data_IF_744381731056
#
_entry.id   IF_744381731056
#
_cell.length_a   1.000
_cell.length_b   1.000
_cell.length_c   1.000
_cell.angle_alpha   90.00
_cell.angle_beta   90.00
_cell.angle_gamma   90.00
#
_symmetry.space_group_name_H-M   'P 1'
#
loop_
_entity.id
_entity.type
_entity.pdbx_description
1 polymer ?
#
# COMPACT_ATOMS: atom_id res chain seq x y z
N UNK A 1 1.47 6.17 -24.77
CA UNK A 1 2.56 5.80 -22.74
C UNK A 1 1.35 4.47 -23.16
N UNK A 2 0.29 4.23 -22.68
CA UNK A 2 -0.61 3.47 -22.47
C UNK A 2 -0.82 2.08 -23.07
N UNK A 3 -0.68 2.10 -24.21
CA UNK A 3 -0.34 1.17 -25.39
C UNK A 3 0.89 0.42 -24.66
N UNK A 4 1.73 0.80 -24.30
CA UNK A 4 3.52 0.13 -24.21
C UNK A 4 3.28 -0.75 -22.30
N UNK A 5 2.10 -0.13 -21.76
CA UNK A 5 1.54 -1.08 -20.54
C UNK A 5 1.00 -2.88 -20.43
N UNK A 6 2.10 -2.87 -21.17
CA UNK A 6 1.37 -4.50 -21.26
C UNK A 6 2.57 -5.72 -20.57
N UNK A 7 2.12 -6.26 -19.20
CA UNK A 7 2.39 -7.00 -18.43
C UNK A 7 1.58 -8.19 -17.74
N UNK A 8 2.04 -9.58 -17.50
CA UNK A 8 1.52 -10.74 -17.28
C UNK A 8 2.35 -10.91 -15.69
N UNK A 9 3.06 -10.76 -15.27
CA UNK A 9 3.64 -11.00 -14.10
C UNK A 9 3.91 -9.68 -13.02
N UNK A 10 4.31 -9.89 -11.93
CA UNK A 10 5.29 -8.80 -11.48
C UNK A 10 6.40 -9.00 -12.11
N UNK A 11 7.31 -9.39 -12.19
CA UNK A 11 8.81 -8.66 -13.30
C UNK A 11 8.44 -7.91 -14.72
N UNK A 12 7.45 -8.62 -15.26
CA UNK A 12 7.28 -8.00 -16.15
C UNK A 12 6.31 -6.72 -16.44
N UNK A 13 6.01 -6.62 -15.28
CA UNK A 13 5.38 -5.35 -14.87
C UNK A 13 6.79 -4.12 -14.11
N UNK A 14 7.77 -4.51 -13.56
CA UNK A 14 8.40 -4.07 -12.68
C UNK A 14 10.13 -3.31 -13.82
N UNK A 15 9.88 -4.43 -14.42
CA UNK A 15 10.44 -4.39 -16.44
C UNK A 15 10.18 -2.20 -16.78
N UNK A 16 8.93 -2.41 -16.86
CA UNK A 16 8.24 -0.88 -17.42
C UNK A 16 8.38 -0.03 -16.75
N UNK A 17 7.83 -0.45 -15.09
CA UNK A 17 7.85 0.82 -13.86
C UNK A 17 9.15 1.40 -13.44
N UNK A 18 10.38 0.86 -13.25
CA UNK A 18 11.40 1.15 -12.76
C UNK A 18 12.30 2.27 -13.70
N UNK A 19 11.97 1.71 -14.97
CA UNK A 19 12.90 2.67 -16.34
C UNK A 19 12.33 4.04 -16.20
N UNK A 20 10.81 3.66 -16.26
CA UNK A 20 9.60 5.24 -16.39
C UNK A 20 10.01 6.15 -15.27
N UNK A 21 10.62 5.39 -13.95
CA UNK A 21 11.28 6.82 -13.07
C UNK A 21 12.01 7.58 -13.26
N UNK A 22 13.02 7.33 -14.34
CA UNK A 22 14.21 8.07 -14.98
C UNK A 22 13.76 9.24 -15.33
N UNK A 23 12.61 10.16 -15.77
CA UNK A 23 12.12 11.05 -16.17
C UNK A 23 11.92 12.30 -14.58
N UNK A 24 12.05 11.38 -13.51
CA UNK A 24 11.80 12.03 -12.06
C UNK A 24 13.45 12.54 -11.73
N UNK A 25 13.82 13.69 -11.69
CA UNK A 25 15.05 14.10 -11.66
C UNK A 25 15.12 15.51 -10.36
N UNK A 26 14.28 15.99 -10.20
CA UNK A 26 14.08 17.08 -9.48
C UNK A 26 12.85 17.16 -8.18
N UNK A 27 13.17 18.02 -7.21
CA UNK A 27 11.98 17.99 -6.59
C UNK A 27 10.76 18.33 -6.92
N UNK A 28 10.46 18.93 -8.05
CA UNK A 28 9.31 19.59 -9.18
C UNK A 28 8.65 18.28 -9.30
N UNK A 29 9.94 17.71 -9.98
CA UNK A 29 9.14 16.41 -10.73
C UNK A 29 8.32 15.39 -9.57
N UNK A 30 8.97 15.70 -8.85
CA UNK A 30 8.36 14.52 -7.98
C UNK A 30 7.09 15.08 -6.94
N UNK A 31 6.82 16.08 -6.99
CA UNK A 31 5.81 17.22 -6.49
C UNK A 31 5.14 16.54 -7.44
N UNK A 32 5.00 17.20 -8.57
CA UNK A 32 3.80 17.27 -9.83
C UNK A 32 3.72 15.63 -10.00
N UNK A 33 4.46 14.33 -9.85
CA UNK A 33 3.65 13.40 -9.99
C UNK A 33 2.54 13.01 -8.74
N UNK A 34 2.88 13.46 -7.45
CA UNK A 34 1.93 13.05 -6.90
C UNK A 34 1.04 13.83 -6.51
N UNK A 35 1.40 15.22 -6.82
CA UNK A 35 -0.33 15.48 -7.22
C UNK A 35 -1.18 15.54 -8.43
N UNK A 36 -0.33 14.99 -9.38
CA UNK A 36 -1.05 14.20 -10.53
C UNK A 36 -2.31 12.88 -9.84
N UNK A 37 -1.64 12.09 -8.60
CA UNK A 37 -2.24 10.97 -8.30
C UNK A 37 -3.70 12.20 -7.35
N UNK A 38 -2.86 12.87 -6.19
CA UNK A 38 -3.95 13.58 -5.72
C UNK A 38 -5.43 13.62 -6.48
N UNK A 39 -5.17 14.86 -7.61
CA UNK A 39 -6.05 15.11 -7.98
C UNK A 39 -7.19 14.03 -8.59
N UNK A 40 -6.50 12.77 -9.25
CA UNK A 40 -7.62 11.75 -9.05
C UNK A 40 -7.89 11.15 -8.02
N UNK A 41 -7.25 10.92 -6.49
CA UNK A 41 -7.82 10.54 -5.65
C UNK A 41 -8.85 11.63 -5.40
N UNK A 42 -8.77 12.79 -5.65
CA UNK A 42 -9.80 13.73 -5.25
C UNK A 42 -11.25 13.57 -5.98
N UNK A 43 -10.96 13.13 -7.30
CA UNK A 43 -12.12 12.80 -7.91
C UNK A 43 -12.83 11.91 -7.39
N UNK A 44 -12.21 10.86 -7.47
CA UNK A 44 -12.59 9.21 -6.63
C UNK A 44 -13.18 9.48 -5.05
N UNK A 45 -13.25 10.91 -4.87
CA UNK A 45 -13.73 10.83 -3.52
C UNK A 45 -12.49 10.79 -2.23
N UNK A 46 -11.34 10.53 -2.30
CA UNK A 46 -10.66 9.99 -1.42
C UNK A 46 -10.33 11.30 -0.45
N UNK A 47 -10.65 10.82 0.48
CA UNK A 47 -10.55 12.25 1.74
C UNK A 47 -9.39 11.70 2.16
N UNK A 48 -8.59 10.73 2.35
CA UNK A 48 -7.29 10.58 3.38
C UNK A 48 -6.45 8.88 2.23
N UNK A 49 -5.28 9.29 2.13
CA UNK A 49 -4.42 8.67 1.61
C UNK A 49 -2.40 8.07 2.48
N UNK A 50 -2.49 6.99 1.98
CA UNK A 50 -0.99 6.92 2.96
C UNK A 50 -0.19 6.20 1.33
N UNK A 51 0.46 6.77 0.75
CA UNK A 51 1.30 6.74 -0.15
C UNK A 51 2.38 6.07 -0.15
N UNK A 52 2.84 5.05 -0.84
CA UNK A 52 3.98 4.50 -0.92
C UNK A 52 5.45 5.29 -1.87
N UNK A 53 6.39 5.41 -1.39
CA UNK A 53 7.73 5.63 -2.22
C UNK A 53 9.01 4.98 -2.27
N UNK A 54 9.60 5.15 -3.54
CA UNK A 54 11.15 4.08 -3.22
C UNK A 54 12.07 4.60 -3.28
N UNK A 55 12.73 5.36 -2.28
CA UNK A 55 14.20 6.50 -2.13
C UNK A 55 14.92 5.43 -3.21
N UNK A 56 14.85 4.34 -3.30
CA UNK A 56 16.20 3.73 -3.74
C UNK A 56 15.86 3.54 -5.07
N UNK A 57 15.21 3.68 -5.73
CA UNK A 57 14.72 3.80 -7.26
C UNK A 57 15.24 4.65 -8.00
N UNK A 58 15.69 5.82 -6.78
CA UNK A 58 16.08 6.64 -7.30
C UNK A 58 17.70 7.96 -7.01
N UNK A 59 17.79 7.32 -5.30
CA UNK A 59 19.14 7.22 -4.81
C UNK A 59 20.20 6.28 -5.67
N UNK A 60 19.89 5.34 -6.18
CA UNK A 60 20.77 4.55 -6.67
C UNK A 60 21.10 5.17 -8.52
N UNK A 61 20.78 6.09 -8.80
CA UNK A 61 20.95 7.06 -10.30
C UNK A 61 21.41 8.12 -9.88
N UNK A 62 21.06 8.59 -8.23
CA UNK A 62 22.42 9.62 -8.23
C UNK A 62 21.34 11.04 -8.01
N UNK A 63 20.23 11.04 -7.93
CA UNK A 63 19.38 11.89 -6.79
C UNK A 63 19.50 11.72 -5.56
N UNK A 64 19.71 12.75 -4.75
CA UNK A 64 19.80 12.89 -3.19
C UNK A 64 18.25 12.32 -2.68
N UNK A 65 18.28 11.76 -1.32
CA UNK A 65 16.99 11.24 -0.36
C UNK A 65 16.49 12.40 -0.78
N UNK A 66 16.91 13.68 0.12
CA UNK A 66 16.61 14.98 0.22
C UNK A 66 15.51 15.88 -1.05
N UNK A 67 16.11 15.24 -2.10
CA UNK A 67 14.93 15.64 -3.35
C UNK A 67 14.06 15.12 -3.18
N UNK A 68 13.74 13.76 -3.20
CA UNK A 68 12.94 13.08 -3.19
C UNK A 68 11.76 13.60 -2.10
N UNK A 69 11.82 12.99 -0.92
CA UNK A 69 11.29 13.19 0.14
C UNK A 69 10.51 14.51 0.41
N UNK A 70 11.44 15.90 0.11
CA UNK A 70 10.85 17.40 -0.31
C UNK A 70 9.85 17.71 -0.79
N UNK A 71 10.31 16.83 -2.32
CA UNK A 71 9.56 16.73 -3.61
C UNK A 71 8.00 16.12 -2.78
N UNK A 72 8.03 15.10 -2.78
CA UNK A 72 6.71 14.41 -2.49
C UNK A 72 6.23 14.98 -0.80
N UNK A 73 6.81 15.44 -0.05
CA UNK A 73 5.98 15.73 1.30
C UNK A 73 5.23 17.39 0.73
N UNK A 74 5.78 18.12 0.29
CA UNK A 74 5.46 19.04 -0.28
C UNK A 74 3.86 19.06 -1.00
N UNK A 75 4.01 17.64 -1.72
CA UNK A 75 2.45 17.41 -2.24
C UNK A 75 1.70 16.98 -1.77
N UNK A 76 2.06 16.43 -0.21
CA UNK A 76 1.59 15.73 0.87
C UNK A 76 0.79 17.01 1.41
N UNK A 77 1.18 18.41 1.46
CA UNK A 77 0.96 19.38 2.62
C UNK A 77 -0.22 20.17 1.31
N UNK A 78 -0.30 20.44 0.21
CA UNK A 78 -0.85 20.81 -0.42
C UNK A 78 -1.92 20.00 -1.23
N UNK A 79 -1.45 18.75 -1.22
CA UNK A 79 -3.23 17.75 -1.32
C UNK A 79 -4.35 18.34 -0.49
N UNK A 80 -3.77 18.61 0.78
CA UNK A 80 -5.42 19.14 2.03
C UNK A 80 -6.41 20.02 0.85
N UNK A 81 -5.82 20.98 0.56
CA UNK A 81 -6.67 22.05 -0.19
C UNK A 81 -7.48 21.72 -1.44
N UNK A 82 -6.96 20.31 -1.85
CA UNK A 82 -8.37 19.82 -2.93
C UNK A 82 -8.51 18.42 -2.52
N UNK A 83 -9.25 18.48 -0.71
CA UNK A 83 -9.86 17.50 -0.14
C UNK A 83 -9.35 16.05 0.22
N UNK A 84 -7.99 16.22 0.16
CA UNK A 84 -7.14 14.88 0.15
C UNK A 84 -5.79 14.99 1.38
N UNK A 85 -6.00 14.62 2.24
CA UNK A 85 -5.26 14.53 3.97
C UNK A 85 -4.56 13.14 3.40
N UNK A 86 -2.97 13.72 2.86
CA UNK A 86 -2.28 12.11 2.95
C UNK A 86 -0.49 12.31 3.63
N UNK A 87 -0.41 10.98 3.77
CA UNK A 87 1.09 10.38 4.24
C UNK A 87 1.53 9.86 3.51
N UNK A 88 2.74 9.77 3.88
CA UNK A 88 4.41 9.00 3.02
C UNK A 88 4.72 7.50 3.79
N UNK A 89 4.51 7.05 3.10
CA UNK A 89 5.23 5.70 3.79
C UNK A 89 6.69 5.29 2.85
N UNK A 90 8.06 4.91 3.33
CA UNK A 90 8.84 4.97 2.69
C UNK A 90 9.30 3.21 2.85
N UNK A 91 9.20 2.60 1.21
CA UNK A 91 9.67 1.46 1.11
C UNK A 91 11.20 1.27 0.75
N UNK A 92 11.44 0.35 0.89
CA UNK A 92 12.83 -0.64 0.53
C UNK A 92 12.63 -1.65 -0.33
N UNK A 93 13.31 -1.30 -1.53
CA UNK A 93 13.16 -2.21 -2.61
C UNK A 93 13.69 -3.63 -2.12
N UNK A 94 13.05 -4.58 -1.88
CA UNK A 94 13.72 -5.89 -1.82
C UNK A 94 14.68 -6.85 -2.50
N UNK A 95 14.74 -6.56 -3.55
CA UNK A 95 15.48 -6.90 -4.59
C UNK A 95 17.04 -6.48 -4.24
N UNK A 96 17.28 -5.15 -4.03
CA UNK A 96 18.31 -4.55 -3.18
C UNK A 96 19.13 -5.54 -1.96
N UNK A 97 19.66 -4.93 -1.66
CA UNK A 97 20.83 -5.53 -0.09
C UNK A 97 19.86 -5.10 0.95
N UNK A 98 19.73 -5.93 2.12
CA UNK A 98 19.58 -5.36 2.99
C UNK A 98 20.67 -4.27 4.15
N UNK A 99 21.86 -3.94 3.47
CA UNK A 99 22.43 -2.92 4.10
C UNK A 99 22.61 -1.52 3.26
N UNK A 100 21.39 -1.72 1.74
CA UNK A 100 21.27 -0.65 0.81
C UNK A 100 20.05 0.07 2.00
N UNK A 101 18.83 -1.36 2.44
CA UNK A 101 17.93 -0.89 3.29
C UNK A 101 18.38 0.07 4.34
N UNK A 102 19.25 -0.55 4.73
CA UNK A 102 20.19 0.23 6.54
C UNK A 102 20.58 1.24 5.79
N UNK A 103 21.06 1.72 4.96
CA UNK A 103 22.19 2.93 4.75
C UNK A 103 20.64 4.35 4.22
N UNK A 104 19.54 3.44 3.34
CA UNK A 104 18.41 4.18 3.56
C UNK A 104 17.73 4.50 4.37
N UNK A 105 17.67 3.88 5.10
CA UNK A 105 17.16 4.39 6.65
C UNK A 105 17.93 5.43 7.33
N UNK A 106 18.97 5.18 7.56
CA UNK A 106 20.05 6.27 7.93
C UNK A 106 19.80 7.83 7.01
N UNK A 107 19.53 8.05 5.65
CA UNK A 107 19.41 8.95 5.59
C UNK A 107 17.72 9.08 5.53
N UNK A 108 16.93 8.67 5.91
CA UNK A 108 15.41 8.86 6.08
C UNK A 108 15.83 9.55 7.88
N UNK A 109 16.51 8.59 8.57
CA UNK A 109 16.38 9.43 10.00
C UNK A 109 15.76 10.94 10.31
N UNK A 110 16.95 11.86 9.37
CA UNK A 110 16.68 13.55 9.63
C UNK A 110 15.09 14.08 9.28
N UNK A 111 14.64 13.46 8.25
CA UNK A 111 13.16 13.54 7.88
C UNK A 111 12.20 12.96 8.31
N UNK A 112 11.93 12.20 9.23
CA UNK A 112 11.44 10.82 10.26
C UNK A 112 9.91 11.83 10.29
N UNK A 113 9.82 13.40 10.62
CA UNK A 113 8.39 13.77 10.80
C UNK A 113 8.18 14.17 9.20
N UNK A 114 8.42 13.65 8.30
CA UNK A 114 7.94 13.15 6.70
C UNK A 114 7.27 12.46 6.33
N UNK A 115 7.77 11.19 7.46
CA UNK A 115 7.53 10.09 7.20
C UNK A 115 6.53 9.17 7.88
N UNK A 116 5.61 8.18 7.51
CA UNK A 116 5.19 8.38 8.40
C UNK A 116 5.10 6.65 8.93
N UNK A 117 5.49 5.54 7.88
CA UNK A 117 5.57 4.64 8.33
C UNK A 117 6.84 3.87 6.91
N UNK A 118 7.09 2.59 7.56
CA UNK A 118 8.57 1.94 6.32
C UNK A 118 7.55 0.79 5.92
N UNK A 119 7.80 0.46 4.74
CA UNK A 119 7.48 -0.65 3.77
C UNK A 119 8.67 -1.45 3.71
N UNK A 120 8.05 -2.45 2.65
CA UNK A 120 9.35 -3.59 1.33
C UNK A 120 8.30 -3.34 0.65
N UNK A 121 9.07 -3.66 -0.37
CA UNK A 121 8.00 -3.76 -1.90
C UNK A 121 9.06 -4.38 -2.87
N UNK A 122 8.66 -4.56 -3.88
CA UNK A 122 9.39 -4.47 -5.25
C UNK A 122 9.50 -6.12 -5.26
N UNK A 123 10.77 -6.89 -6.23
CA UNK A 123 10.37 -8.62 -6.38
C UNK A 123 10.98 -9.52 -5.05
N UNK A 124 9.60 -9.86 -4.82
CA UNK A 124 9.77 -11.05 -3.39
C UNK A 124 10.53 -12.40 -3.95
N UNK A 125 10.15 -12.75 -5.05
CA UNK A 125 11.28 -14.19 -5.19
C UNK A 125 12.81 -13.69 -5.09
N UNK A 126 12.73 -14.88 -4.14
CA UNK A 126 14.20 -15.24 -3.30
C UNK A 126 14.77 -14.12 -2.66
N UNK A 127 14.06 -13.45 -2.41
CA UNK A 127 13.77 -11.91 -1.55
C UNK A 127 12.98 -12.04 -0.02
N UNK A 128 13.42 -13.03 0.73
CA UNK A 128 12.44 -13.28 2.16
C UNK A 128 12.44 -12.30 3.18
N UNK A 129 11.07 -11.92 3.47
CA UNK A 129 11.08 -10.88 4.85
C UNK A 129 11.96 -10.86 5.77
N UNK A 130 12.82 -11.74 5.99
CA UNK A 130 13.68 -12.23 7.40
C UNK A 130 15.10 -11.44 6.77
N UNK A 131 15.14 -11.26 5.37
CA UNK A 131 16.42 -10.40 4.95
C UNK A 131 16.77 -8.88 5.47
N UNK A 132 15.42 -8.82 5.66
CA UNK A 132 15.29 -6.95 6.09
C UNK A 132 15.21 -6.91 7.70
N UNK A 133 14.88 -7.93 8.64
CA UNK A 133 14.46 -8.03 10.22
C UNK A 133 15.18 -7.05 11.03
N UNK A 134 16.35 -6.57 10.62
CA UNK A 134 17.46 -6.08 11.43
C UNK A 134 17.19 -4.58 10.86
N UNK A 135 16.93 -4.20 9.75
CA UNK A 135 16.14 -2.77 9.95
C UNK A 135 14.93 -2.29 10.17
N UNK A 136 13.58 -3.45 9.63
CA UNK A 136 12.42 -3.10 10.25
C UNK A 136 13.11 -2.36 11.88
N UNK A 137 13.65 -3.96 12.21
CA UNK A 137 13.87 -3.55 14.33
C UNK A 137 14.15 -2.07 14.20
N UNK A 138 15.01 -1.30 13.40
CA UNK A 138 15.42 -0.48 13.97
C UNK A 138 14.59 1.03 13.71
N UNK A 139 14.19 0.52 12.38
CA UNK A 139 12.51 1.28 11.96
C UNK A 139 11.86 1.29 12.74
N UNK A 140 11.37 0.54 13.85
CA UNK A 140 10.51 0.27 15.13
C UNK A 140 10.61 0.93 16.21
N UNK A 141 11.78 0.84 16.42
CA UNK A 141 12.89 1.54 17.81
C UNK A 141 12.84 2.97 17.18
N UNK A 142 12.93 3.65 16.02
CA UNK A 142 12.90 4.87 15.95
C UNK A 142 11.55 5.59 15.53
N UNK A 143 10.49 4.29 15.87
CA UNK A 143 9.21 4.82 15.62
C UNK A 143 8.14 4.84 14.66
N UNK A 144 8.76 4.62 13.31
CA UNK A 144 7.72 4.24 12.73
C UNK A 144 6.87 3.17 12.62
N UNK A 145 5.61 3.52 12.10
CA UNK A 145 4.79 2.43 12.01
C UNK A 145 5.41 1.04 10.50
N UNK A 146 4.86 0.11 10.22
CA UNK A 146 5.44 -0.82 9.87
C UNK A 146 4.63 -1.82 8.97
N UNK A 147 4.87 -2.08 7.71
CA UNK A 147 4.24 -2.72 6.48
C UNK A 147 4.76 -3.53 5.71
N UNK A 148 4.00 -4.41 5.14
CA UNK A 148 5.50 -4.87 4.47
C UNK A 148 4.36 -5.93 3.21
N UNK A 149 4.99 -5.92 1.82
CA UNK A 149 4.32 -6.53 1.02
C UNK A 149 4.59 -8.01 0.92
N UNK A 150 3.55 -8.64 0.60
CA UNK A 150 3.11 -10.26 0.97
C UNK A 150 2.84 -10.80 -0.71
N UNK A 151 3.35 -11.20 -1.65
CA UNK A 151 2.77 -10.88 -3.16
C UNK A 151 1.86 -12.44 -3.34
N UNK A 152 0.85 -12.42 -4.35
CA UNK A 152 0.19 -13.99 -3.88
C UNK A 152 0.51 -14.41 -5.27
N UNK A 153 1.53 -14.32 -6.09
CA UNK A 153 2.09 -15.48 -7.14
C UNK A 153 3.55 -15.78 -6.40
N UNK A 154 3.86 -15.98 -5.24
CA UNK A 154 4.74 -16.60 -4.51
C UNK A 154 4.60 -17.61 -3.93
N UNK A 155 5.59 -19.10 -4.21
CA UNK A 155 4.97 -20.72 -4.23
C UNK A 155 5.77 -20.52 -2.33
N UNK A 156 6.13 -19.60 -1.73
CA UNK A 156 6.28 -19.83 -0.31
C UNK A 156 5.12 -18.50 0.60
N UNK A 157 4.31 -18.03 -0.41
CA UNK A 157 3.82 -17.06 0.81
C UNK A 157 2.89 -17.04 1.70
N UNK A 158 2.91 -18.28 2.61
CA UNK A 158 2.46 -18.74 3.71
C UNK A 158 3.64 -18.49 4.64
N UNK A 159 4.67 -19.06 4.50
CA UNK A 159 5.94 -18.57 4.79
C UNK A 159 6.65 -17.46 5.52
N UNK A 160 6.27 -16.75 3.86
CA UNK A 160 6.59 -15.34 4.14
C UNK A 160 6.12 -14.74 5.05
N UNK A 161 4.55 -14.58 4.74
CA UNK A 161 3.47 -14.03 6.12
C UNK A 161 3.61 -14.15 7.37
N UNK A 162 3.98 -15.66 7.37
CA UNK A 162 4.53 -15.83 8.67
C UNK A 162 5.69 -15.01 9.75
N UNK A 163 6.67 -14.89 8.48
CA UNK A 163 7.65 -14.27 9.24
C UNK A 163 7.21 -12.95 9.08
N UNK A 164 6.59 -11.87 8.42
CA UNK A 164 6.27 -10.84 8.62
C UNK A 164 5.26 -10.34 9.43
N UNK A 165 4.16 -11.01 10.38
CA UNK A 165 3.83 -11.10 10.74
C UNK A 165 4.38 -11.24 12.49
N UNK A 166 5.01 -12.98 12.81
CA UNK A 166 5.10 -13.22 14.07
C UNK A 166 6.96 -12.68 13.94
N UNK A 167 7.72 -12.65 13.16
CA UNK A 167 9.12 -12.23 13.19
C UNK A 167 9.38 -10.72 13.26
N UNK A 168 8.81 -10.21 12.28
CA UNK A 168 9.04 -8.75 11.94
C UNK A 168 8.21 -7.84 12.91
N UNK A 169 6.82 -8.65 13.05
CA UNK A 169 5.60 -8.14 13.37
C UNK A 169 5.20 -6.96 13.01
N UNK A 170 4.92 -6.32 11.75
CA UNK A 170 4.34 -5.07 11.19
C UNK A 170 2.78 -5.19 11.62
N UNK A 171 2.53 -3.97 11.56
CA UNK A 171 1.16 -3.62 11.77
C UNK A 171 0.10 -3.76 10.57
N UNK A 172 0.33 -4.23 9.03
CA UNK A 172 -0.27 -4.33 8.36
C UNK A 172 0.69 -4.85 7.08
N UNK A 173 -0.02 -5.54 6.52
CA UNK A 173 0.14 -6.68 5.28
C UNK A 173 -0.19 -5.66 4.25
N UNK A 174 1.05 -5.55 3.28
CA UNK A 174 -0.32 -5.56 1.33
C UNK A 174 -0.01 -6.41 0.96
N UNK A 175 -0.87 -6.59 -0.37
CA UNK A 175 -1.81 -7.69 -0.70
C UNK A 175 -1.85 -9.19 0.27
N UNK A 176 -1.08 -10.30 0.45
CA UNK A 176 -1.09 -10.77 1.55
C UNK A 176 -2.43 -12.36 1.71
N UNK A 177 -2.99 -11.79 0.55
CA UNK A 177 -4.20 -12.28 0.31
C UNK A 177 -4.01 -14.12 0.74
N UNK A 178 -3.26 -14.92 0.08
CA UNK A 178 -2.79 -16.41 0.15
C UNK A 178 -3.03 -16.70 1.68
N UNK A 179 -3.13 -15.59 3.00
CA UNK A 179 -3.29 -15.93 4.53
C UNK A 179 -4.51 -16.98 4.38
N UNK A 180 -5.38 -17.08 3.53
CA UNK A 180 -6.70 -17.59 3.52
C UNK A 180 -6.64 -19.36 3.89
N UNK A 181 -4.87 -19.73 3.31
CA UNK A 181 -4.39 -21.18 3.21
C UNK A 181 -3.83 -21.59 4.50
N UNK A 182 -3.68 -20.64 5.67
CA UNK A 182 -3.42 -21.20 6.94
C UNK A 182 -4.63 -20.42 7.78
N UNK A 183 -5.49 -21.26 8.23
CA UNK A 183 -6.54 -20.50 9.49
C UNK A 183 -5.53 -20.40 10.54
N UNK A 184 -4.48 -20.51 11.10
CA UNK A 184 -3.76 -20.03 12.23
C UNK A 184 -3.45 -18.68 12.22
N UNK A 185 -2.85 -18.28 10.66
CA UNK A 185 -2.45 -17.17 10.57
C UNK A 185 -3.30 -16.37 10.18
N UNK A 186 -5.12 -16.34 9.57
CA UNK A 186 -6.24 -15.96 9.78
C UNK A 186 -6.48 -15.34 10.79
N UNK A 187 -6.59 -16.13 11.97
CA UNK A 187 -6.68 -16.04 13.22
C UNK A 187 -6.21 -15.50 14.08
N UNK A 188 -4.93 -15.14 13.46
CA UNK A 188 -3.88 -14.30 13.96
C UNK A 188 -4.12 -12.96 13.97
N UNK A 189 -3.98 -12.48 12.46
CA UNK A 189 -4.47 -11.67 12.12
C UNK A 189 -5.53 -10.58 12.39
N UNK A 190 -6.76 -11.63 12.70
CA UNK A 190 -8.03 -11.29 12.72
C UNK A 190 -7.59 -10.44 14.24
N UNK A 191 -7.00 -11.69 15.06
CA UNK A 191 -7.23 -11.29 16.79
C UNK A 191 -5.99 -10.04 17.31
N UNK A 192 -5.30 -9.92 16.62
CA UNK A 192 -3.91 -8.47 16.54
C UNK A 192 -4.53 -7.24 15.90
N UNK A 193 -5.88 -7.63 14.87
CA UNK A 193 -6.27 -6.37 14.43
C UNK A 193 -5.25 -6.07 13.05
N UNK A 194 -4.40 -7.16 12.51
CA UNK A 194 -3.27 -6.67 11.47
C UNK A 194 -4.63 -6.43 10.34
N UNK A 195 -4.13 -5.22 9.47
CA UNK A 195 -4.79 -5.09 8.50
C UNK A 195 -4.70 -5.43 7.22
N UNK A 196 -5.27 -6.01 5.91
CA UNK A 196 -4.70 -6.31 5.02
C UNK A 196 -5.00 -5.16 3.98
N UNK A 197 -3.93 -4.99 2.48
CA UNK A 197 -4.04 -3.72 1.77
C UNK A 197 -4.22 -4.67 0.60
N UNK A 198 -5.62 -5.21 0.16
CA UNK A 198 -5.94 -5.96 -1.27
C UNK A 198 -5.73 -5.18 -2.13
N UNK A 199 -5.68 -5.70 -3.67
CA UNK A 199 -5.06 -5.19 -4.75
C UNK A 199 -5.68 -5.25 -5.89
N UNK A 200 -7.17 -5.98 -6.00
CA UNK A 200 -7.98 -6.77 -7.21
C UNK A 200 -7.32 -6.82 -8.14
N UNK A 201 -8.05 -5.16 -8.46
CA UNK A 201 -7.23 -4.89 -10.19
C UNK A 201 -5.65 -5.55 -10.46
N UNK A 202 -4.95 -4.94 -9.84
CA UNK A 202 -3.70 -5.18 -9.48
C UNK A 202 -3.43 -6.90 -9.88
N UNK A 203 -3.94 -7.35 -9.10
CA UNK A 203 -3.42 -8.85 -8.83
C UNK A 203 -4.30 -9.57 -10.23
N UNK A 204 -5.41 -9.56 -11.06
CA UNK A 204 -5.61 -9.60 -11.95
C UNK A 204 -4.53 -9.44 -12.88
N UNK A 205 -3.84 -8.39 -13.36
CA UNK A 205 -2.69 -8.37 -14.13
C UNK A 205 -1.39 -9.33 -13.75
N UNK A 206 -1.17 -9.29 -12.45
CA UNK A 206 -0.32 -10.71 -11.93
C UNK A 206 -0.25 -11.96 -12.02
N UNK A 207 -1.65 -12.05 -11.76
CA UNK A 207 -1.91 -13.88 -11.93
C UNK A 207 -3.42 -14.09 -12.54
N UNK A 208 -3.77 -13.12 -13.17
CA UNK A 208 -5.01 -13.39 -14.07
C UNK A 208 -6.15 -13.45 -12.94
N UNK A 209 -6.25 -13.24 -11.94
CA UNK A 209 -7.10 -13.73 -10.81
C UNK A 209 -6.95 -12.46 -9.70
N UNK A 210 -8.01 -11.67 -9.63
CA UNK A 210 -8.31 -10.67 -8.85
C UNK A 210 -8.22 -10.88 -7.21
N UNK A 211 -8.42 -12.21 -6.79
CA UNK A 211 -8.38 -13.08 -5.36
C UNK A 211 -9.72 -12.21 -4.65
N UNK A 212 -10.25 -12.63 -5.44
CA UNK A 212 -12.19 -11.95 -4.97
C UNK A 212 -12.37 -12.56 -3.84
N UNK A 213 -12.45 -13.92 -4.12
CA UNK A 213 -13.02 -15.13 -3.45
C UNK A 213 -12.44 -14.85 -1.82
N UNK A 214 -10.79 -14.86 -1.72
CA UNK A 214 -10.28 -14.49 -0.92
C UNK A 214 -10.32 -13.29 0.40
N UNK A 215 -10.69 -12.41 -0.94
CA UNK A 215 -10.89 -10.81 -0.04
C UNK A 215 -12.53 -11.37 0.59
N UNK A 216 -13.18 -12.20 -0.22
CA UNK A 216 -14.56 -12.09 0.50
C UNK A 216 -14.55 -12.98 1.51
N UNK A 217 -13.83 -13.74 1.95
CA UNK A 217 -13.90 -15.13 2.67
C UNK A 217 -13.10 -14.45 4.06
N UNK A 218 -11.96 -13.89 3.85
CA UNK A 218 -11.20 -13.09 4.86
C UNK A 218 -12.39 -11.85 5.49
N UNK A 219 -13.39 -11.07 4.57
CA UNK A 219 -13.94 -9.96 4.96
C UNK A 219 -14.93 -10.67 5.87
N UNK A 220 -15.62 -11.63 5.49
CA UNK A 220 -16.61 -12.59 5.95
C UNK A 220 -16.26 -13.34 7.57
N UNK A 221 -14.65 -13.89 7.82
CA UNK A 221 -13.83 -14.02 9.14
C UNK A 221 -13.50 -12.96 10.02
N UNK A 222 -13.68 -11.28 9.52
CA UNK A 222 -13.61 -10.53 10.29
C UNK A 222 -12.39 -10.03 10.53
N UNK A 223 -11.65 -10.32 9.23
CA UNK A 223 -9.92 -9.37 8.99
C UNK A 223 -10.51 -8.25 8.42
N UNK A 224 -9.59 -7.37 9.12
CA UNK A 224 -9.19 -5.65 8.23
C UNK A 224 -8.85 -6.02 6.60
N UNK A 225 -9.57 -6.47 6.18
CA UNK A 225 -9.24 -6.46 4.68
C UNK A 225 -9.79 -5.15 3.87
N UNK A 226 -8.95 -4.41 3.14
CA UNK A 226 -9.32 -3.22 2.38
C UNK A 226 -9.26 -2.91 0.92
N UNK A 227 -9.62 -2.69 -0.12
CA UNK A 227 -9.00 -2.28 -1.21
C UNK A 227 -8.30 -1.10 -1.75
N UNK A 228 -7.69 -1.63 -2.45
CA UNK A 228 -6.42 -0.14 -2.80
C UNK A 228 -6.30 -0.49 -4.42
N UNK A 229 -5.64 0.97 -4.64
CA UNK A 229 -5.59 1.02 -6.67
C UNK A 229 -4.04 0.51 -6.74
N UNK A 230 -2.97 0.09 -5.88
CA UNK A 230 -1.84 0.11 -6.28
C UNK A 230 -1.11 1.10 -7.16
N UNK A 231 -0.58 0.65 -8.11
CA UNK A 231 -0.37 1.73 -9.29
C UNK A 231 -1.36 2.19 -10.23
N UNK A 232 -2.54 3.03 -9.70
CA UNK A 232 -3.38 3.54 -10.52
C UNK A 232 -3.25 3.71 -12.05
N UNK A 233 -2.07 4.36 -12.04
CA UNK A 233 -1.50 4.76 -13.56
C UNK A 233 -1.64 3.60 -14.53
N UNK A 234 -1.03 2.49 -14.46
CA UNK A 234 -0.21 1.84 -14.73
C UNK A 234 -1.34 0.81 -15.10
N UNK A 235 -2.31 0.42 -13.88
CA UNK A 235 -3.37 -0.26 -14.31
C UNK A 235 -4.75 -0.31 -14.56
N UNK A 236 -4.62 1.42 -14.91
CA UNK A 236 -5.36 2.09 -15.44
C UNK A 236 -7.22 2.17 -14.51
N UNK A 237 -6.39 2.04 -13.13
CA UNK A 237 -7.59 1.66 -12.03
C UNK A 237 -7.71 2.22 -10.75
N UNK A 238 -8.56 3.14 -10.56
CA UNK A 238 -8.42 3.86 -8.88
C UNK A 238 -9.38 3.33 -8.09
N UNK A 239 -9.10 3.97 -6.82
CA UNK A 239 -10.15 3.03 -5.93
C UNK A 239 -11.52 2.83 -6.08
N UNK A 240 -12.17 4.11 -6.87
CA UNK A 240 -13.65 3.46 -7.09
C UNK A 240 -13.94 2.43 -8.11
N UNK A 241 -13.04 2.36 -9.11
CA UNK A 241 -12.53 1.60 -10.18
C UNK A 241 -12.48 0.44 -9.60
N UNK A 242 -11.73 0.15 -8.88
CA UNK A 242 -11.73 -1.33 -8.05
C UNK A 242 -12.48 -1.92 -7.24
N UNK A 243 -13.25 -1.11 -6.16
CA UNK A 243 -14.29 -1.42 -6.07
C UNK A 243 -15.52 -1.94 -6.66
N UNK A 244 -15.74 -0.97 -7.79
CA UNK A 244 -16.53 -1.45 -8.69
C UNK A 244 -16.10 -2.56 -9.81
N UNK A 245 -15.42 -2.51 -9.72
CA UNK A 245 -14.39 -4.34 -10.35
C UNK A 245 -14.97 -5.07 -9.73
N UNK A 246 -14.67 -5.19 -8.15
CA UNK A 246 -14.68 -6.17 -7.33
C UNK A 246 -16.07 -6.48 -7.15
N UNK A 247 -17.07 -5.60 -6.79
CA UNK A 247 -18.66 -5.46 -6.65
C UNK A 247 -18.99 -6.40 -7.51
N UNK A 248 -18.88 -5.85 -8.96
CA UNK A 248 -19.48 -6.51 -10.18
C UNK A 248 -18.81 -7.82 -10.69
N UNK A 249 -17.58 -8.37 -10.27
CA UNK A 249 -17.00 -9.80 -10.64
C UNK A 249 -17.91 -10.81 -9.54
N UNK A 250 -17.57 -10.18 -8.31
CA UNK A 250 -17.68 -10.91 -7.65
C UNK A 250 -19.42 -10.96 -6.64
N UNK A 251 -20.08 -9.86 -6.85
CA UNK A 251 -21.60 -9.73 -6.59
C UNK A 251 -21.81 -9.39 -5.22
N UNK A 252 -20.90 -8.64 -4.38
CA UNK A 252 -20.68 -8.09 -3.00
C UNK A 252 -21.74 -7.16 -2.99
N UNK A 253 -22.08 -7.44 -1.53
CA UNK A 253 -23.53 -6.66 -1.28
C UNK A 253 -23.12 -5.51 -0.53
N UNK A 254 -23.73 -4.51 -0.53
CA UNK A 254 -23.82 -2.93 -0.30
C UNK A 254 -23.31 -2.68 1.36
N UNK A 255 -23.72 -4.23 2.09
CA UNK A 255 -23.14 -3.85 3.40
C UNK A 255 -21.65 -4.71 3.30
N UNK A 256 -20.81 -5.25 2.08
CA UNK A 256 -19.71 -5.60 2.42
C UNK A 256 -18.76 -4.29 1.57
N UNK A 257 -19.14 -3.86 0.63
CA UNK A 257 -18.72 -2.70 0.33
C UNK A 257 -18.43 -1.66 1.83
N UNK A 258 -19.30 -1.65 2.01
CA UNK A 258 -19.55 -0.36 3.33
C UNK A 258 -18.48 -1.19 4.30
N UNK A 259 -18.58 -2.12 4.47
CA UNK A 259 -17.46 -2.61 6.02
C UNK A 259 -15.97 -2.54 5.24
N UNK A 260 -15.47 -2.72 3.96
CA UNK A 260 -14.13 -2.65 3.29
C UNK A 260 -13.78 -1.02 3.02
N UNK A 261 -14.43 -0.18 3.41
CA UNK A 261 -14.81 1.44 3.05
C UNK A 261 -14.28 1.49 5.24
N UNK A 262 -14.95 0.76 5.62
CA UNK A 262 -14.94 1.40 7.00
C UNK A 262 -13.44 0.73 7.42
N UNK A 263 -12.99 -0.67 6.83
CA UNK A 263 -11.99 -1.36 7.47
C UNK A 263 -10.76 -0.27 6.81
N UNK A 264 -10.71 0.33 5.67
CA UNK A 264 -9.68 1.23 5.16
C UNK A 264 -9.06 2.33 6.62
N UNK A 265 -10.41 2.71 6.80
CA UNK A 265 -9.87 4.15 8.05
C UNK A 265 -9.46 3.39 9.33
N UNK A 266 -10.34 1.66 10.06
CA UNK A 266 -9.84 1.29 10.78
C UNK A 266 -8.36 1.09 11.16
N UNK A 267 -7.71 0.45 9.63
CA UNK A 267 -6.89 -0.03 9.50
C UNK A 267 -5.33 1.54 9.16
N UNK A 268 -5.78 2.40 8.79
CA UNK A 268 -5.03 3.67 8.67
C UNK A 268 -4.15 4.37 10.00
N UNK A 269 -3.08 4.20 9.34
CA UNK A 269 -2.17 4.84 10.86
C UNK A 269 -2.52 6.39 11.05
N UNK A 270 -3.74 7.10 11.81
CA UNK A 270 -4.44 7.86 12.43
C UNK A 270 -4.39 7.72 13.23
N UNK A 271 -4.27 9.00 14.10
CA UNK A 271 -4.79 9.25 15.47
C UNK A 271 -6.10 8.53 15.64
N UNK A 272 -7.00 8.25 16.77
CA UNK A 272 -8.03 7.11 17.07
C UNK A 272 -9.54 8.60 16.93
N UNK A 273 -9.25 9.52 17.49
CA UNK A 273 -9.75 10.90 17.34
C UNK A 273 -10.42 10.86 15.90
N UNK A 274 -9.28 11.26 14.68
CA UNK A 274 -9.70 11.37 13.86
C UNK A 274 -10.21 10.38 12.93
N UNK A 275 -9.73 8.70 12.98
CA UNK A 275 -10.57 7.41 12.53
C UNK A 275 -11.65 7.79 12.70
N UNK A 276 -12.37 8.17 14.08
CA UNK A 276 -13.80 8.17 14.46
C UNK A 276 -14.85 8.93 13.93
N UNK A 277 -13.81 10.19 13.40
CA UNK A 277 -14.61 11.63 12.00
C UNK A 277 -15.02 10.68 11.25
N UNK A 278 -13.61 10.24 10.33
CA UNK A 278 -14.43 9.83 9.34
C UNK A 278 -15.16 8.34 9.25
N UNK A 279 -15.01 7.57 10.12
CA UNK A 279 -15.89 6.37 10.20
C UNK A 279 -17.61 7.25 10.55
N UNK A 280 -17.78 8.46 11.55
CA UNK A 280 -18.53 9.05 10.92
C UNK A 280 -19.32 9.27 10.54
N UNK A 281 -18.41 10.29 9.32
CA UNK A 281 -18.79 10.22 7.80
C UNK A 281 -19.42 9.34 6.55
N UNK A 282 -18.92 8.11 6.67
CA UNK A 282 -19.46 6.99 6.21
C UNK A 282 -20.67 6.77 6.70
N UNK A 283 -21.35 6.68 7.82
CA UNK A 283 -22.44 6.25 8.99
C UNK A 283 -23.32 7.57 8.40
N UNK A 284 -23.13 8.80 8.33
CA UNK A 284 -23.80 9.44 7.75
C UNK A 284 -24.59 9.81 6.33
N UNK A 285 -23.29 9.17 5.33
CA UNK A 285 -23.09 8.74 4.35
C UNK A 285 -24.39 7.69 4.03
N UNK A 286 -24.12 6.68 4.17
CA UNK A 286 -25.57 5.16 4.78
C UNK A 286 -26.57 5.72 5.03
N UNK A 287 -26.39 6.59 6.06
CA UNK A 287 -27.62 6.88 6.33
C UNK A 287 -28.77 7.84 5.55
N UNK A 288 -28.13 8.41 4.77
CA UNK A 288 -28.71 9.70 3.92
C UNK A 288 -28.89 8.93 2.64
N UNK A 289 -28.58 7.74 2.61
CA UNK A 289 -28.60 6.64 1.11
C UNK A 289 -30.08 6.00 1.39
N UNK A 290 -30.56 5.79 2.85
CA UNK A 290 -31.15 4.66 3.22
C UNK A 290 -32.68 5.60 3.56
N UNK A 291 -32.54 6.68 3.39
CA UNK A 291 -33.80 7.49 3.71
C UNK A 291 -34.43 8.21 2.14
#
# INVERSE_FOLDING_TARGET
VEASYQFDSLPSFLNIYYPAMNVLQTEEDFYELAMAYFKKAAEHHVTYAEVFFDPQAHTSRGISFETVINGYYRATQESEQIGVRSALIMCFLRDFSAESAAETLEQALPFKDKILGIGLDSDEKGNPPLKFKKVFEKAKAAGFHLTMHCDIDQEDSIEHIRQVIEEIQVERIDHGTNIVEDERLVDYVRTHQIGLTCCPVSNSFVVDDMKGKEIIELLAKGVKVTINSDDPAYFQSYISDDLYALSKNYQLTEDQIIQLVRNAFEIAWLPEEEKKLYLAEVDAFVAEKNN
#
